data_IF_751490261293
#
_entry.id   IF_751490261293
#
_cell.length_a   1.000
_cell.length_b   1.000
_cell.length_c   1.000
_cell.angle_alpha   90.00
_cell.angle_beta   90.00
_cell.angle_gamma   90.00
#
_symmetry.space_group_name_H-M   'P 1'
#
loop_
_entity.id
_entity.type
_entity.pdbx_description
1 polymer ?
#
# COMPACT_ATOMS: atom_id res chain seq x y z
N UNK A 1 -1.01 5.32 12.06
CA UNK A 1 -1.38 4.94 10.76
C UNK A 1 0.10 4.09 9.94
N UNK A 2 0.71 4.86 10.14
CA UNK A 2 2.43 4.23 9.40
C UNK A 2 2.82 2.87 9.90
N UNK A 3 2.23 2.72 11.60
CA UNK A 3 2.80 1.06 11.59
C UNK A 3 1.69 0.12 11.34
N UNK A 4 0.41 0.72 11.45
CA UNK A 4 -0.44 -0.32 10.62
C UNK A 4 -0.37 -0.66 9.56
N UNK A 5 0.31 0.64 8.82
CA UNK A 5 0.50 0.45 7.34
C UNK A 5 1.57 -0.45 7.01
N UNK A 6 2.81 -0.49 7.48
CA UNK A 6 3.65 -1.15 7.23
C UNK A 6 3.82 -2.73 7.79
N UNK A 7 2.88 -2.75 9.12
CA UNK A 7 2.90 -4.62 9.59
C UNK A 7 1.66 -4.59 7.79
N UNK A 8 0.28 -4.10 7.67
CA UNK A 8 -0.48 -4.45 6.60
C UNK A 8 0.59 -5.27 5.17
N UNK A 9 1.48 -4.20 5.35
CA UNK A 9 2.16 -4.78 3.43
C UNK A 9 3.28 -5.59 4.17
N UNK A 10 3.66 -5.59 5.03
CA UNK A 10 5.15 -6.69 5.70
C UNK A 10 3.73 -7.82 5.42
N UNK A 11 2.91 -8.28 6.11
CA UNK A 11 2.72 -9.51 5.88
C UNK A 11 1.62 -9.70 4.75
N UNK A 12 1.30 -8.69 3.87
CA UNK A 12 0.79 -9.09 2.55
C UNK A 12 2.19 -10.20 1.45
N UNK A 13 3.40 -8.78 1.89
CA UNK A 13 4.26 -9.01 0.84
C UNK A 13 5.12 -10.58 1.98
N UNK A 14 4.88 -10.93 2.81
CA UNK A 14 5.54 -12.30 3.40
C UNK A 14 4.49 -13.19 3.12
N UNK A 15 2.69 -12.94 2.52
CA UNK A 15 2.10 -14.37 2.30
C UNK A 15 2.33 -13.98 1.11
N UNK A 16 2.24 -13.51 -0.45
CA UNK A 16 2.98 -13.62 -1.17
C UNK A 16 4.17 -14.43 -1.99
N UNK A 17 5.31 -13.94 -0.99
CA UNK A 17 6.31 -14.63 -1.08
C UNK A 17 6.31 -16.29 -0.63
N UNK A 18 5.67 -16.55 0.12
CA UNK A 18 5.18 -17.66 0.73
C UNK A 18 4.19 -18.22 -0.23
N UNK A 19 3.46 -18.28 -0.99
CA UNK A 19 3.06 -18.98 -1.87
C UNK A 19 3.70 -18.80 -3.59
N UNK A 20 4.96 -18.01 -3.25
CA UNK A 20 6.15 -18.70 -4.29
C UNK A 20 6.86 -19.70 -3.85
N UNK A 21 6.50 -19.79 -2.75
CA UNK A 21 7.60 -21.27 -1.85
C UNK A 21 8.67 -20.47 -1.84
N UNK A 22 9.10 -19.21 -1.70
CA UNK A 22 10.94 -18.45 -1.05
C UNK A 22 11.07 -18.91 0.29
N UNK A 23 12.70 -18.89 0.27
CA UNK A 23 12.86 -19.94 1.36
C UNK A 23 13.01 -18.54 2.56
N UNK A 24 13.07 -18.42 4.03
CA UNK A 24 12.84 -17.58 5.44
C UNK A 24 13.35 -16.14 4.68
N UNK A 25 14.20 -16.49 4.57
CA UNK A 25 15.41 -14.81 3.76
C UNK A 25 14.66 -14.08 2.96
N UNK A 26 14.08 -14.99 1.77
CA UNK A 26 13.50 -14.62 0.92
C UNK A 26 11.77 -13.60 0.95
N UNK A 27 11.23 -14.71 1.95
CA UNK A 27 9.79 -14.37 2.71
C UNK A 27 10.13 -12.45 2.94
N UNK A 28 10.89 -12.61 4.26
CA UNK A 28 11.38 -11.57 5.10
C UNK A 28 11.57 -10.75 4.25
N UNK A 29 12.69 -10.83 3.14
CA UNK A 29 13.13 -9.69 2.10
C UNK A 29 11.87 -8.72 1.40
N UNK A 30 11.23 -10.22 0.68
CA UNK A 30 9.86 -9.66 0.09
C UNK A 30 8.75 -8.55 1.04
N UNK A 31 8.84 -8.84 2.29
CA UNK A 31 8.20 -8.28 3.53
C UNK A 31 8.45 -6.65 3.44
N UNK A 32 9.30 -7.49 3.57
CA UNK A 32 10.49 -6.01 4.23
C UNK A 32 10.60 -4.76 2.76
N UNK A 33 10.80 -5.10 1.44
CA UNK A 33 11.02 -4.32 0.63
C UNK A 33 9.09 -3.46 0.19
N UNK A 34 8.38 -4.94 0.40
CA UNK A 34 6.86 -4.30 0.19
C UNK A 34 6.25 -2.94 0.96
N UNK A 35 6.98 -3.27 2.34
CA UNK A 35 6.84 -2.49 3.72
C UNK A 35 7.25 -1.18 3.36
N UNK A 36 8.18 -0.93 2.80
CA UNK A 36 9.12 0.16 3.07
C UNK A 36 9.32 0.83 1.58
N UNK A 37 9.03 -0.07 0.26
CA UNK A 37 9.13 0.38 -1.19
C UNK A 37 8.44 1.88 -1.78
N UNK A 38 7.11 1.62 -1.45
CA UNK A 38 6.46 3.09 -1.75
C UNK A 38 6.65 4.47 -0.87
N UNK A 39 6.92 4.08 0.42
CA UNK A 39 7.46 5.22 1.30
C UNK A 39 9.04 5.71 0.90
N UNK A 40 10.17 4.49 0.54
CA UNK A 40 11.30 5.12 0.26
C UNK A 40 11.40 5.58 -0.64
N UNK A 41 10.27 5.26 -2.49
CA UNK A 41 10.13 6.04 -3.40
C UNK A 41 9.69 7.72 -3.13
N UNK A 42 8.70 7.40 -1.92
CA UNK A 42 7.82 8.84 -1.63
C UNK A 42 9.24 9.93 -0.98
N UNK A 43 9.80 9.15 -0.08
CA UNK A 43 10.64 10.38 0.22
C UNK A 43 11.86 10.37 -0.42
N UNK A 44 12.27 9.86 -1.29
CA UNK A 44 13.02 10.44 -2.34
C UNK A 44 12.51 11.21 -3.27
N UNK A 45 11.68 11.29 -3.67
CA UNK A 45 10.96 11.98 -4.49
C UNK A 45 10.36 13.71 -4.16
N UNK A 46 10.59 13.55 -2.67
CA UNK A 46 10.29 15.03 -2.23
C UNK A 46 11.36 15.40 -1.06
N UNK A 47 12.73 14.60 -1.54
CA UNK A 47 13.96 14.60 -1.46
C UNK A 47 14.33 14.60 0.47
N UNK A 48 13.49 14.12 1.18
CA UNK A 48 13.30 13.58 2.38
C UNK A 48 14.54 12.53 2.95
N UNK A 49 15.71 12.92 2.94
CA UNK A 49 16.89 11.94 3.15
C UNK A 49 17.92 11.93 4.38
N UNK A 50 18.43 11.20 5.63
CA UNK A 50 17.57 9.84 4.87
C UNK A 50 16.65 9.80 5.09
N UNK A 51 16.06 8.49 4.61
CA UNK A 51 14.38 7.48 4.31
C UNK A 51 13.92 7.65 5.45
N UNK A 52 12.74 7.28 5.83
CA UNK A 52 11.71 7.15 6.63
C UNK A 52 12.56 6.44 7.50
N UNK A 53 12.31 5.04 7.16
CA UNK A 53 12.37 3.96 7.94
C UNK A 53 13.94 3.39 8.04
N UNK A 54 14.88 4.63 7.69
CA UNK A 54 16.33 4.58 8.19
C UNK A 54 16.65 5.15 9.01
N UNK A 55 15.51 6.16 9.75
CA UNK A 55 16.21 7.04 10.45
C UNK A 55 15.99 6.49 12.22
N UNK A 56 15.16 5.35 12.44
CA UNK A 56 15.24 4.74 13.60
C UNK A 56 15.02 2.99 13.50
N UNK A 57 14.76 2.23 14.49
CA UNK A 57 14.86 0.70 14.58
C UNK A 57 13.55 0.18 14.38
N UNK A 58 12.47 1.19 14.57
CA UNK A 58 11.22 0.48 15.13
C UNK A 58 10.87 0.19 13.98
N UNK A 59 10.78 0.93 12.56
CA UNK A 59 10.64 0.24 11.44
C UNK A 59 10.79 -0.94 10.66
N UNK A 60 11.80 -1.03 10.92
CA UNK A 60 12.88 -2.65 10.51
C UNK A 60 12.18 -3.52 11.29
N UNK A 61 11.98 -3.05 12.77
CA UNK A 61 11.93 -4.26 13.93
C UNK A 61 10.57 -4.62 13.61
N UNK A 62 9.64 -3.76 13.25
CA UNK A 62 8.39 -3.92 13.45
C UNK A 62 7.85 -4.77 11.80
N UNK A 63 8.64 -4.69 10.54
CA UNK A 63 9.02 -5.21 9.61
C UNK A 63 9.27 -7.01 9.74
N UNK A 64 10.34 -7.37 10.12
CA UNK A 64 10.79 -8.39 10.77
C UNK A 64 9.55 -9.68 11.70
N UNK A 65 8.93 -8.63 12.76
CA UNK A 65 8.21 -8.93 13.70
C UNK A 65 6.86 -9.36 12.74
N UNK A 66 6.32 -8.64 11.88
CA UNK A 66 5.51 -8.95 10.99
C UNK A 66 5.53 -9.65 9.98
N UNK A 67 6.43 -10.20 9.22
CA UNK A 67 7.01 -11.06 8.54
C UNK A 67 6.98 -12.54 9.54
N UNK A 68 7.51 -12.42 10.48
CA UNK A 68 7.94 -14.01 11.45
C UNK A 68 6.52 -14.40 12.04
N UNK A 69 5.98 -13.36 12.53
CA UNK A 69 4.30 -13.63 12.21
C UNK A 69 3.34 -14.35 11.27
N UNK A 70 3.94 -13.74 10.13
CA UNK A 70 3.41 -13.88 9.21
C UNK A 70 3.68 -15.61 8.89
N UNK A 71 4.62 -15.71 9.19
CA UNK A 71 5.24 -17.53 8.71
C UNK A 71 4.61 -18.20 9.75
N UNK A 72 4.78 -18.28 11.43
CA UNK A 72 4.37 -18.83 12.44
C UNK A 72 2.67 -19.09 12.16
N UNK A 73 1.69 -18.35 11.70
CA UNK A 73 0.26 -18.39 11.24
C UNK A 73 0.39 -18.82 10.14
N UNK A 74 1.03 -19.44 9.24
CA UNK A 74 0.61 -19.71 8.10
C UNK A 74 -0.68 -20.22 7.56
N UNK A 75 -0.46 -21.67 8.69
CA UNK A 75 -1.96 -22.67 8.45
C UNK A 75 -3.03 -21.95 9.04
N UNK A 76 -3.03 -21.10 9.58
CA UNK A 76 -4.59 -20.39 10.09
C UNK A 76 -4.42 -19.29 8.46
N UNK A 77 -3.70 -18.08 8.22
CA UNK A 77 -3.60 -17.38 6.75
C UNK A 77 -4.12 -18.03 5.75
N UNK A 78 -3.69 -19.56 5.65
CA UNK A 78 -3.83 -19.77 4.31
C UNK A 78 -5.51 -20.76 4.42
N UNK A 79 -6.00 -20.73 5.82
CA UNK A 79 -7.39 -20.85 5.68
C UNK A 79 -8.17 -19.66 5.14
N UNK A 80 -7.89 -18.11 5.18
CA UNK A 80 -8.51 -17.49 5.06
C UNK A 80 -7.82 -16.75 3.55
N UNK A 81 -9.23 -17.13 3.01
CA UNK A 81 -8.32 -17.24 1.27
C UNK A 81 -8.47 -15.60 0.76
N UNK A 82 -8.71 -14.53 1.61
CA UNK A 82 -8.92 -13.12 1.42
C UNK A 82 -7.33 -12.57 1.96
N UNK A 83 -6.58 -13.45 2.87
CA UNK A 83 -5.52 -12.41 3.84
C UNK A 83 -4.87 -11.72 2.94
N UNK A 84 -4.06 -12.00 1.37
CA UNK A 84 -3.27 -10.78 1.09
C UNK A 84 -3.99 -9.91 0.45
N UNK A 85 -5.09 -10.18 -0.14
CA UNK A 85 -6.20 -9.08 -0.72
C UNK A 85 -6.71 -7.92 0.42
N UNK A 86 -6.89 -8.37 1.21
CA UNK A 86 -7.61 -7.43 2.93
C UNK A 86 -5.95 -6.48 3.29
N UNK A 87 -4.80 -7.59 3.44
CA UNK A 87 -3.83 -6.22 3.93
C UNK A 87 -3.47 -5.59 2.72
N UNK A 88 -3.09 -6.31 1.46
CA UNK A 88 -3.01 -4.98 0.39
C UNK A 88 -3.93 -3.73 0.12
N UNK A 89 -5.38 -3.82 0.20
CA UNK A 89 -5.98 -3.55 0.50
C UNK A 89 -5.58 -2.00 1.61
N UNK A 90 -5.65 -2.66 3.09
CA UNK A 90 -5.64 -1.86 3.89
C UNK A 90 -4.24 -0.52 3.72
N UNK A 91 -3.26 -1.89 3.42
CA UNK A 91 -2.13 -0.77 3.48
C UNK A 91 -1.88 0.17 2.25
N UNK A 92 -2.70 -0.40 1.17
CA UNK A 92 -2.32 0.65 -0.10
C UNK A 92 -3.76 2.33 0.77
N UNK A 93 -4.52 2.15 1.46
CA UNK A 93 -5.31 3.14 2.07
C UNK A 93 -4.34 4.45 2.63
N UNK A 94 -3.79 3.23 3.80
CA UNK A 94 -2.94 3.83 4.38
C UNK A 94 -1.97 4.60 4.00
N UNK A 95 -1.20 4.16 2.99
CA UNK A 95 0.22 4.90 2.60
C UNK A 95 -0.18 5.37 1.39
N UNK A 96 -1.21 5.84 1.19
CA UNK A 96 -2.30 6.74 0.13
C UNK A 96 -2.10 7.74 1.18
N UNK A 97 -3.19 8.16 1.79
CA UNK A 97 -3.08 9.57 2.86
C UNK A 97 -2.00 9.86 3.10
N UNK A 98 -1.11 8.94 4.19
CA UNK A 98 -0.08 9.06 4.54
C UNK A 98 1.03 9.68 3.55
N UNK A 99 1.05 9.44 2.56
CA UNK A 99 1.77 10.13 1.46
C UNK A 99 0.98 11.60 0.58
N UNK A 100 0.14 11.78 0.74
CA UNK A 100 -0.64 13.21 0.61
C UNK A 100 0.06 13.83 1.92
N UNK A 101 -0.31 13.49 2.91
CA UNK A 101 0.12 14.80 4.15
C UNK A 101 0.99 14.61 4.09
N UNK A 102 2.21 13.91 3.76
CA UNK A 102 3.55 14.50 3.96
C UNK A 102 3.63 15.23 2.50
N UNK A 103 3.07 14.95 1.34
CA UNK A 103 3.65 15.92 -0.14
C UNK A 103 2.83 17.42 0.74
N UNK A 104 1.34 17.37 1.71
CA UNK A 104 1.22 18.91 1.73
C UNK A 104 1.49 19.74 3.23
N UNK A 105 2.18 18.65 3.78
CA UNK A 105 3.29 19.26 4.90
C UNK A 105 4.36 20.31 4.25
N UNK A 106 4.60 19.68 3.43
CA UNK A 106 6.06 20.36 2.42
C UNK A 106 5.17 21.27 1.70
N UNK A 107 4.43 21.98 1.68
CA UNK A 107 3.53 23.09 0.79
C UNK A 107 3.28 22.87 -0.84
N UNK A 108 2.63 21.17 -1.12
CA UNK A 108 2.57 20.95 -2.37
C UNK A 108 1.33 21.56 -2.76
N UNK A 109 1.10 21.34 -4.12
CA UNK A 109 -0.29 21.43 -5.00
C UNK A 109 -1.28 20.22 -4.80
N UNK A 110 -2.57 20.21 -3.65
CA UNK A 110 -3.47 19.35 -3.71
C UNK A 110 -3.53 18.06 -4.88
N UNK A 111 -3.46 18.41 -6.23
CA UNK A 111 -3.01 17.42 -7.35
C UNK A 111 -2.16 16.66 -7.41
N UNK A 112 -0.58 17.14 -6.85
CA UNK A 112 0.49 16.91 -7.07
C UNK A 112 0.51 15.68 -5.52
N UNK A 113 -0.04 16.58 -4.52
CA UNK A 113 -0.06 15.45 -3.21
C UNK A 113 -0.74 14.34 -3.55
N UNK A 114 -2.01 13.77 -4.52
CA UNK A 114 -2.78 13.16 -4.67
C UNK A 114 -1.97 12.05 -5.48
N UNK A 115 -1.10 12.37 -6.36
CA UNK A 115 -0.24 11.74 -7.17
C UNK A 115 1.12 11.01 -6.74
N UNK A 116 1.45 11.90 -5.30
CA UNK A 116 2.64 11.16 -4.93
C UNK A 116 1.87 10.11 -3.96
N UNK A 117 0.98 10.15 -2.94
CA UNK A 117 -0.13 9.13 -2.38
C UNK A 117 -0.28 8.51 -3.21
N UNK A 118 -0.11 8.36 -4.18
CA UNK A 118 -1.02 7.02 -4.74
C UNK A 118 0.50 6.21 -5.39
N UNK A 119 1.32 7.18 -5.61
CA UNK A 119 3.09 6.60 -6.06
C UNK A 119 3.20 5.73 -4.53
N UNK A 120 3.25 6.15 -3.35
CA UNK A 120 3.23 6.13 -2.19
C UNK A 120 2.28 4.55 -1.66
N UNK A 121 1.23 4.84 -1.95
CA UNK A 121 0.32 3.27 -1.74
C UNK A 121 0.74 2.35 -2.79
N UNK A 122 0.89 2.49 -4.07
CA UNK A 122 1.25 1.52 -4.97
C UNK A 122 2.10 0.63 -4.46
N UNK A 123 3.21 1.79 -4.64
CA UNK A 123 4.59 0.85 -5.23
C UNK A 123 5.38 -0.05 -4.13
N UNK A 124 4.93 -0.21 -2.89
CA UNK A 124 5.15 -1.26 -2.38
C UNK A 124 4.30 -2.76 -2.81
N UNK A 125 3.14 -2.63 -3.33
CA UNK A 125 2.98 -3.63 -4.06
C UNK A 125 3.73 -4.17 -5.59
N UNK A 126 4.11 -3.11 -6.21
CA UNK A 126 4.34 -2.75 -7.82
C UNK A 126 6.06 -3.10 -7.67
N UNK A 127 6.84 -2.98 -6.38
CA UNK A 127 7.74 -3.80 -6.37
C UNK A 127 8.06 -5.21 -5.85
N UNK A 128 6.99 -5.73 -5.11
CA UNK A 128 6.96 -7.40 -4.42
C UNK A 128 6.66 -7.89 -5.86
N UNK A 129 5.61 -7.31 -6.52
CA UNK A 129 5.05 -8.52 -7.71
C UNK A 129 6.24 -8.29 -8.75
N UNK A 130 6.92 -7.51 -8.91
CA UNK A 130 7.94 -7.36 -10.34
C UNK A 130 8.85 -8.52 -9.33
N UNK A 131 9.41 -8.22 -8.11
CA UNK A 131 10.28 -9.26 -7.14
C UNK A 131 10.13 -10.73 -7.91
N UNK A 132 8.55 -10.90 -7.21
CA UNK A 132 8.00 -12.42 -7.60
C UNK A 132 7.59 -12.89 -9.12
N UNK A 133 8.19 -11.94 -10.10
CA UNK A 133 8.26 -12.06 -11.75
C UNK A 133 6.71 -12.23 -11.61
N UNK A 134 5.95 -11.16 -11.58
CA UNK A 134 4.60 -11.16 -11.53
C UNK A 134 4.61 -9.63 -12.56
N UNK A 135 3.21 -9.37 -13.60
CA UNK A 135 2.59 -8.49 -13.94
C UNK A 135 2.18 -7.65 -12.53
N UNK A 136 2.37 -6.21 -12.20
CA UNK A 136 2.30 -5.92 -10.79
C UNK A 136 0.48 -6.25 -10.72
N UNK A 137 -0.70 -6.07 -9.83
CA UNK A 137 -1.73 -5.92 -9.73
C UNK A 137 -2.14 -4.21 -10.49
N UNK A 138 -1.20 -3.36 -9.99
CA UNK A 138 -1.73 -1.93 -9.99
C UNK A 138 -1.91 -2.06 -12.12
N UNK A 139 -1.17 -2.52 -12.54
CA UNK A 139 -1.36 -2.63 -14.31
C UNK A 139 -2.28 -3.74 -14.73
N UNK A 140 -3.08 -4.74 -14.12
CA UNK A 140 -3.80 -5.62 -14.75
C UNK A 140 -5.13 -4.99 -14.88
N UNK A 141 -5.42 -4.63 -16.24
CA UNK A 141 -7.09 -4.09 -16.46
C UNK A 141 -8.14 -4.32 -15.98
N UNK A 142 -7.94 -5.69 -14.85
CA UNK A 142 -9.25 -5.93 -14.14
C UNK A 142 -9.18 -5.24 -12.68
N UNK A 143 -8.18 -4.56 -12.35
CA UNK A 143 -8.53 -4.41 -10.86
C UNK A 143 -8.57 -2.84 -10.77
N UNK A 144 -9.26 -1.85 -9.98
CA UNK A 144 -9.42 -0.78 -9.40
C UNK A 144 -8.28 -0.52 -8.01
N UNK A 145 -7.59 -0.11 -8.65
CA UNK A 145 -6.12 0.04 -8.08
C UNK A 145 -5.44 1.75 -7.51
N UNK A 146 -4.86 1.92 -8.46
CA UNK A 146 -4.41 3.57 -8.75
C UNK A 146 -5.77 4.57 -8.31
N UNK A 147 -6.92 4.44 -9.54
CA UNK A 147 -8.25 4.87 -9.02
C UNK A 147 -8.48 4.96 -8.00
N UNK A 148 -8.91 3.92 -7.12
CA UNK A 148 -9.26 4.26 -6.05
C UNK A 148 -8.81 5.19 -5.01
N UNK A 149 -7.13 5.29 -5.03
CA UNK A 149 -6.34 5.98 -4.45
C UNK A 149 -6.83 7.48 -4.89
N UNK A 150 -6.71 7.31 -6.21
CA UNK A 150 -7.27 9.21 -6.71
C UNK A 150 -8.10 9.89 -6.33
N UNK A 151 -9.17 8.53 -6.26
CA UNK A 151 -10.69 9.28 -5.40
C UNK A 151 -10.53 9.33 -4.40
N UNK A 152 -9.75 8.76 -3.66
CA UNK A 152 -9.79 8.51 -2.14
C UNK A 152 -9.32 9.73 -1.76
N UNK A 153 -8.04 10.12 -1.89
CA UNK A 153 -7.19 10.90 -1.77
C UNK A 153 -7.51 12.42 -2.65
N UNK A 154 -8.24 12.43 -3.81
CA UNK A 154 -9.14 13.87 -4.12
C UNK A 154 -10.34 14.31 -2.42
N UNK A 155 -11.20 13.45 -2.32
CA UNK A 155 -11.76 13.48 -1.46
C UNK A 155 -11.27 14.12 0.04
N UNK A 156 -10.25 12.90 0.12
CA UNK A 156 -9.43 13.44 1.45
C UNK A 156 -9.00 14.99 1.13
N UNK A 157 -8.16 15.67 0.38
CA UNK A 157 -7.99 16.99 -0.10
C UNK A 157 -8.92 18.17 0.44
N UNK A 158 -10.34 17.81 -0.22
CA UNK A 158 -11.73 18.36 -0.24
C UNK A 158 -12.36 18.13 1.27
N UNK A 159 -12.28 16.77 1.54
CA UNK A 159 -12.69 16.92 2.75
C UNK A 159 -12.02 17.44 4.30
N UNK A 160 -10.61 17.99 4.03
CA UNK A 160 -10.10 18.64 4.92
C UNK A 160 -10.42 20.28 5.25
N UNK A 161 -10.79 20.70 4.20
CA UNK A 161 -11.78 21.74 4.04
C UNK A 161 -13.04 22.08 4.79
N UNK A 162 -13.43 21.23 5.13
CA UNK A 162 -15.04 20.93 5.94
C UNK A 162 -14.89 19.89 7.09
N UNK A 163 -13.79 19.16 7.31
CA UNK A 163 -14.25 18.03 8.56
C UNK A 163 -12.99 17.82 9.02
N UNK A 164 -12.76 17.65 10.47
CA UNK A 164 -11.43 17.59 10.91
C UNK A 164 -10.53 16.36 10.53
N UNK A 165 -9.36 16.84 10.55
CA UNK A 165 -8.28 15.84 9.73
C UNK A 165 -8.36 14.10 9.73
N UNK A 166 -8.85 14.18 11.34
CA UNK A 166 -8.75 12.56 11.16
C UNK A 166 -10.33 11.83 10.87
N UNK A 167 -11.14 12.76 11.15
CA UNK A 167 -12.38 12.21 10.33
C UNK A 167 -12.33 12.13 8.57
N UNK A 168 -11.31 13.23 7.85
CA UNK A 168 -11.10 12.81 6.63
C UNK A 168 -10.29 12.03 6.31
N UNK A 169 -9.09 11.67 7.37
CA UNK A 169 -8.19 10.06 7.07
C UNK A 169 -9.48 8.94 7.25
N UNK A 170 -10.23 8.69 8.34
CA UNK A 170 -10.60 7.72 8.03
C UNK A 170 -12.09 7.37 7.17
N UNK A 171 -12.21 8.46 6.95
CA UNK A 171 -13.27 8.10 5.51
C UNK A 171 -12.93 7.90 4.39
N UNK A 172 -11.45 8.72 4.04
CA UNK A 172 -10.69 8.07 3.02
C UNK A 172 -10.16 6.91 3.27
N UNK A 173 -9.20 6.92 3.88
CA UNK A 173 -9.18 5.14 4.25
C UNK A 173 -10.21 3.94 3.69
N UNK A 174 -11.29 4.40 4.96
CA UNK A 174 -12.82 3.58 4.25
C UNK A 174 -13.60 3.24 3.20
N UNK A 175 -12.96 4.81 2.25
CA UNK A 175 -13.67 4.92 0.54
C UNK A 175 -12.73 3.73 -0.29
N UNK A 176 -10.68 4.67 0.09
CA UNK A 176 -10.31 3.19 -1.15
C UNK A 176 -10.37 2.43 -0.54
N UNK A 177 -10.57 1.58 0.83
CA UNK A 177 -10.91 0.15 1.12
C UNK A 177 -12.07 -0.45 0.90
N UNK A 178 -13.39 0.32 0.41
CA UNK A 178 -14.63 -0.11 0.25
C UNK A 178 -14.56 -0.21 -1.17
N UNK A 179 -13.87 0.79 -2.35
CA UNK A 179 -13.80 1.08 -3.92
C UNK A 179 -13.11 -0.50 -3.63
N UNK A 180 -11.50 -0.98 -3.46
CA UNK A 180 -11.52 -1.78 -3.65
C UNK A 180 -12.03 -3.26 -3.38
N UNK A 181 -12.52 -3.52 -2.45
CA UNK A 181 -13.33 -4.40 -2.22
C UNK A 181 -14.73 -4.89 -2.67
N UNK A 182 -15.64 -3.67 -3.27
CA UNK A 182 -16.72 -3.25 -4.42
C UNK A 182 -16.29 -3.70 -5.57
N UNK A 183 -14.87 -3.42 -6.10
CA UNK A 183 -14.36 -3.64 -7.32
C UNK A 183 -14.35 -5.07 -7.71
N UNK A 184 -13.41 -5.92 -6.25
CA UNK A 184 -13.30 -7.46 -6.57
C UNK A 184 -14.76 -8.30 -6.34
N UNK A 185 -15.11 -7.56 -5.66
CA UNK A 185 -16.80 -8.47 -5.12
C UNK A 185 -17.77 -8.61 -6.96
N UNK A 186 -17.68 -7.24 -7.51
CA UNK A 186 -18.65 -6.93 -8.83
C UNK A 186 -17.74 -6.91 -10.06
N UNK A 187 -16.63 -7.53 -9.90
CA UNK A 187 -15.73 -7.14 -10.81
C UNK A 187 -15.48 -6.34 -11.62
N UNK A 188 -15.45 -5.04 -11.42
CA UNK A 188 -15.20 -4.29 -12.11
C UNK A 188 -14.03 -3.74 -12.92
N UNK A 189 -13.74 -3.62 -13.88
CA UNK A 189 -12.82 -3.47 -14.79
C UNK A 189 -12.57 -1.86 -15.43
N UNK A 190 -11.37 -1.88 -15.80
CA UNK A 190 -10.84 -0.40 -16.37
C UNK A 190 -11.29 -0.89 -17.99
N UNK A 191 -11.65 -0.09 -18.92
CA UNK A 191 -11.31 -0.69 -20.34
C UNK A 191 -10.10 -0.47 -20.83
N UNK A 192 -9.77 -2.48 -21.30
CA UNK A 192 -8.83 -2.51 -21.40
C UNK A 192 -7.88 -1.55 -23.27
N UNK A 193 -7.00 -0.92 -22.70
CA UNK A 193 -6.25 -0.47 -24.12
C UNK A 193 -6.13 -1.27 -25.00
N UNK A 194 -6.06 -1.98 -25.88
CA UNK A 194 -5.85 -2.85 -26.88
C UNK A 194 -4.76 -2.24 -27.50
N UNK A 195 -3.60 -2.86 -27.67
CA UNK A 195 -2.33 -2.87 -28.32
C UNK A 195 -2.59 -3.66 -29.51
N UNK A 196 -2.10 -2.75 -30.87
CA UNK A 196 -2.20 -3.44 -32.44
C UNK A 196 -0.94 -4.68 -32.21
#
# INVERSE_FOLDING_TARGET
>A
MEILGTIAFAVSGAFSAMEKKLDLFGVLIIGFVTAIGGGTIRDVLIGNTPVTWMRDMTTPLIILGSGLLTILFKGYLEKLKITFFLFDTLGLGLFTIIGIQKGLSIGLNPGICVALGTITGCFGGVLRDMLLNHIPVLFRSREIYATACIIGGTIYCFGLMVLPQQAAQVLAIGLICGIRILAVRLNWQLPAVKGK
#
